data_IF_002355129883
#
_entry.id   IF_002355129883
#
_cell.length_a   1.000
_cell.length_b   1.000
_cell.length_c   1.000
_cell.angle_alpha   90.00
_cell.angle_beta   90.00
_cell.angle_gamma   90.00
#
_symmetry.space_group_name_H-M   'P 1'
#
loop_
_entity.id
_entity.type
_entity.pdbx_description
1 polymer ?
#
# COMPACT_ATOMS: atom_id res chain seq x y z
N UNK A 1 -29.29 -35.19 -52.26
CA UNK A 1 -30.40 -34.53 -51.72
C UNK A 1 -29.88 -33.97 -49.77
N UNK A 2 -29.50 -32.75 -50.05
CA UNK A 2 -29.02 -32.16 -49.04
C UNK A 2 -28.58 -32.56 -47.14
N UNK A 3 -27.44 -32.70 -47.32
CA UNK A 3 -26.38 -32.30 -45.84
C UNK A 3 -26.49 -30.91 -45.54
N UNK A 4 -27.81 -29.88 -45.31
CA UNK A 4 -27.99 -28.73 -44.74
C UNK A 4 -28.34 -28.48 -43.44
N UNK A 5 -28.82 -29.64 -42.90
CA UNK A 5 -29.62 -29.63 -41.73
C UNK A 5 -28.77 -29.47 -40.14
N UNK A 6 -27.33 -30.06 -40.00
CA UNK A 6 -26.85 -29.75 -38.64
C UNK A 6 -26.15 -29.10 -38.49
N UNK A 7 -25.43 -27.77 -39.30
CA UNK A 7 -25.28 -26.49 -39.54
C UNK A 7 -26.28 -25.23 -38.74
N UNK A 8 -27.46 -25.67 -39.41
CA UNK A 8 -28.51 -24.37 -39.04
C UNK A 8 -28.63 -24.79 -37.56
N UNK A 9 -28.66 -26.00 -36.86
CA UNK A 9 -28.79 -25.77 -35.57
C UNK A 9 -28.25 -25.68 -34.75
N UNK A 10 -26.52 -25.97 -35.11
CA UNK A 10 -25.19 -25.23 -34.55
C UNK A 10 -25.07 -23.57 -34.34
N UNK A 11 -25.74 -23.13 -35.65
CA UNK A 11 -25.85 -21.42 -36.00
C UNK A 11 -27.15 -21.21 -35.11
N UNK A 12 -27.81 -21.64 -34.60
CA UNK A 12 -28.88 -21.48 -33.74
C UNK A 12 -28.73 -21.34 -32.37
N UNK A 13 -28.03 -22.31 -31.91
CA UNK A 13 -27.71 -22.55 -30.88
C UNK A 13 -26.53 -21.15 -30.47
N UNK A 14 -25.67 -20.91 -31.21
CA UNK A 14 -24.56 -19.82 -30.61
C UNK A 14 -25.27 -18.43 -30.78
N UNK A 15 -26.21 -18.19 -31.60
CA UNK A 15 -26.95 -17.05 -31.97
C UNK A 15 -27.79 -16.98 -30.87
N UNK A 16 -28.02 -18.24 -29.63
CA UNK A 16 -29.29 -18.02 -28.64
C UNK A 16 -28.33 -17.73 -27.63
N UNK A 17 -27.18 -18.26 -27.22
CA UNK A 17 -26.10 -17.94 -26.15
C UNK A 17 -25.36 -16.67 -26.54
N UNK A 18 -25.19 -16.35 -27.62
CA UNK A 18 -25.09 -14.81 -28.11
C UNK A 18 -25.49 -13.75 -27.17
N UNK A 19 -27.03 -13.96 -27.62
CA UNK A 19 -27.86 -13.17 -27.14
C UNK A 19 -28.14 -13.12 -25.68
N UNK A 20 -27.57 -14.40 -25.01
CA UNK A 20 -27.87 -14.61 -23.48
C UNK A 20 -26.89 -14.06 -23.14
N UNK A 21 -25.62 -14.18 -23.44
CA UNK A 21 -24.74 -13.60 -22.74
C UNK A 21 -24.69 -11.88 -22.69
N UNK A 22 -25.06 -11.20 -23.96
CA UNK A 22 -25.43 -9.93 -24.33
C UNK A 22 -26.11 -9.57 -23.21
N UNK A 23 -27.37 -10.10 -22.85
CA UNK A 23 -28.44 -10.05 -21.57
C UNK A 23 -27.75 -10.23 -20.13
N UNK A 24 -26.74 -10.99 -20.19
CA UNK A 24 -26.10 -11.12 -18.53
C UNK A 24 -25.29 -10.22 -18.55
N UNK A 25 -24.63 -9.56 -19.65
CA UNK A 25 -23.48 -8.06 -19.59
C UNK A 25 -23.96 -7.02 -19.26
N UNK A 26 -25.53 -7.11 -19.92
CA UNK A 26 -26.16 -5.60 -19.80
C UNK A 26 -26.77 -5.48 -18.49
N UNK A 27 -27.27 -6.87 -17.74
CA UNK A 27 -27.96 -7.05 -16.88
C UNK A 27 -26.42 -6.54 -15.56
N UNK A 28 -25.52 -6.96 -15.69
CA UNK A 28 -24.53 -6.63 -15.14
C UNK A 28 -24.04 -5.70 -14.92
N UNK A 29 -24.03 -4.44 -16.00
CA UNK A 29 -23.59 -3.27 -16.39
C UNK A 29 -24.38 -2.40 -15.49
N UNK A 30 -25.57 -2.36 -15.94
CA UNK A 30 -26.90 -1.77 -14.98
C UNK A 30 -26.87 -1.90 -13.56
N UNK A 31 -26.62 -3.07 -13.07
CA UNK A 31 -26.28 -3.32 -11.68
C UNK A 31 -25.33 -3.13 -11.01
N UNK A 32 -24.22 -2.70 -11.79
CA UNK A 32 -22.87 -2.25 -11.13
C UNK A 32 -22.40 -0.61 -11.52
N UNK A 33 -23.43 -0.53 -12.67
CA UNK A 33 -22.80 1.28 -12.57
C UNK A 33 -24.01 1.87 -12.03
N UNK A 34 -25.59 1.46 -11.53
CA UNK A 34 -26.41 1.81 -10.42
C UNK A 34 -25.55 2.37 -8.86
N UNK A 35 -24.21 1.24 -8.77
CA UNK A 35 -23.55 1.33 -7.53
C UNK A 35 -22.59 2.84 -7.82
N UNK A 36 -22.12 2.75 -9.04
CA UNK A 36 -21.68 4.31 -9.27
C UNK A 36 -22.19 5.67 -9.72
N UNK A 37 -23.46 5.99 -8.94
CA UNK A 37 -23.88 7.60 -8.93
C UNK A 37 -22.99 8.06 -7.57
N UNK A 38 -21.80 8.11 -8.21
CA UNK A 38 -20.69 9.20 -7.35
C UNK A 38 -21.55 10.43 -6.50
N UNK A 39 -22.22 10.47 -5.21
CA UNK A 39 -22.82 12.13 -4.67
C UNK A 39 -21.46 12.02 -3.71
N UNK A 40 -20.32 13.09 -4.41
CA UNK A 40 -19.58 13.94 -4.17
C UNK A 40 -19.61 14.16 -2.60
N UNK A 41 -19.72 13.50 -1.57
CA UNK A 41 -20.15 14.22 -0.35
C UNK A 41 -18.58 14.61 0.19
N UNK A 42 -18.71 15.74 0.22
CA UNK A 42 -17.86 16.49 0.37
C UNK A 42 -17.23 16.09 2.40
N UNK A 43 -17.10 15.00 2.49
CA UNK A 43 -16.71 14.29 4.34
C UNK A 43 -15.82 16.28 5.20
N UNK A 44 -16.87 16.34 5.78
CA UNK A 44 -16.20 17.28 6.43
C UNK A 44 -15.45 17.08 7.82
N UNK A 45 -14.36 17.19 7.62
CA UNK A 45 -12.78 16.50 8.44
C UNK A 45 -12.85 16.39 10.02
N UNK A 46 -14.30 17.37 10.27
CA UNK A 46 -14.18 17.56 11.76
C UNK A 46 -15.40 16.38 12.47
N UNK A 47 -16.44 15.87 11.41
CA UNK A 47 -16.95 14.67 12.29
C UNK A 47 -16.72 13.15 12.98
N UNK A 48 -15.35 13.00 12.74
CA UNK A 48 -15.08 11.75 12.89
C UNK A 48 -14.51 11.77 14.80
N UNK A 49 -14.44 12.91 15.82
CA UNK A 49 -14.03 12.75 16.97
C UNK A 49 -14.74 13.58 17.61
N UNK A 50 -15.97 12.31 17.89
CA UNK A 50 -16.90 13.28 19.48
C UNK A 50 -16.98 12.50 20.64
N UNK A 51 -16.71 12.82 21.96
CA UNK A 51 -16.50 11.99 22.45
C UNK A 51 -16.23 10.40 23.04
N UNK A 52 -16.58 10.07 22.69
CA UNK A 52 -15.61 8.33 22.42
C UNK A 52 -14.25 8.46 21.89
N UNK A 53 -13.72 9.29 21.66
CA UNK A 53 -12.67 9.84 20.83
C UNK A 53 -11.51 9.57 22.15
N UNK A 54 -11.75 9.53 22.84
CA UNK A 54 -10.41 9.95 24.33
C UNK A 54 -9.91 8.43 24.61
N UNK A 55 -11.32 7.28 24.65
CA UNK A 55 -10.83 6.33 24.96
C UNK A 55 -10.36 5.64 23.66
N UNK A 56 -10.79 6.07 22.57
CA UNK A 56 -10.74 5.38 21.46
C UNK A 56 -9.21 5.72 21.36
N UNK A 57 -8.42 7.21 20.98
CA UNK A 57 -7.32 7.58 20.90
C UNK A 57 -6.51 6.86 22.10
N UNK A 58 -6.77 6.63 23.49
CA UNK A 58 -5.87 5.76 24.66
C UNK A 58 -6.15 4.52 23.77
N UNK A 59 -7.06 3.58 23.34
CA UNK A 59 -7.05 2.06 22.77
C UNK A 59 -5.66 2.38 21.71
N UNK A 60 -5.83 2.98 20.70
CA UNK A 60 -4.53 3.71 19.55
C UNK A 60 -3.48 3.83 19.81
N UNK A 61 -3.53 4.63 21.05
CA UNK A 61 -1.93 5.03 21.48
C UNK A 61 -1.81 3.81 22.45
N UNK A 62 -2.25 2.77 22.32
CA UNK A 62 -1.36 1.41 23.48
C UNK A 62 -1.87 0.36 22.22
N UNK A 63 -2.19 0.45 20.64
CA UNK A 63 -2.11 -0.66 20.04
C UNK A 63 -1.87 0.06 19.13
N UNK A 64 -1.19 0.58 18.33
CA UNK A 64 -0.90 1.79 17.33
C UNK A 64 0.36 2.23 17.61
N UNK A 65 1.60 2.31 16.59
CA UNK A 65 2.68 3.33 16.78
C UNK A 65 2.54 4.22 16.06
N UNK A 66 1.90 5.52 16.36
CA UNK A 66 1.84 6.58 15.42
C UNK A 66 3.33 7.08 14.93
N UNK A 67 3.74 7.78 13.83
CA UNK A 67 4.92 7.95 13.45
C UNK A 67 5.44 8.84 14.75
N UNK A 68 5.19 9.38 15.20
CA UNK A 68 5.39 10.06 16.06
C UNK A 68 6.04 9.94 17.46
N UNK A 69 5.51 8.45 17.78
CA UNK A 69 5.64 7.69 18.56
C UNK A 69 6.88 7.36 18.14
N UNK A 70 7.49 6.74 17.00
CA UNK A 70 8.21 5.85 16.72
C UNK A 70 9.74 6.52 17.37
N UNK A 71 10.61 6.12 18.09
CA UNK A 71 11.72 6.97 18.67
C UNK A 71 12.89 5.71 19.21
N UNK A 72 14.24 5.94 18.72
CA UNK A 72 15.48 5.45 19.34
C UNK A 72 14.97 4.60 21.06
N UNK A 73 14.94 3.11 21.00
CA UNK A 73 15.14 2.94 22.17
C UNK A 73 16.23 2.65 22.77
N UNK A 74 16.92 1.42 22.79
CA UNK A 74 18.09 0.62 23.17
C UNK A 74 19.01 0.26 22.06
N UNK A 75 18.66 0.82 20.42
CA UNK A 75 19.88 0.34 19.47
C UNK A 75 21.05 1.38 19.78
N UNK A 76 21.91 0.48 19.15
CA UNK A 76 23.13 0.71 19.34
C UNK A 76 23.84 0.90 20.93
N UNK A 77 22.94 0.86 22.07
CA UNK A 77 23.59 1.44 23.51
C UNK A 77 24.60 0.56 24.52
N UNK A 78 24.99 -0.48 23.13
CA UNK A 78 26.97 -0.96 23.50
C UNK A 78 27.46 0.10 23.62
N UNK A 79 28.49 -0.14 24.57
CA UNK A 79 29.80 0.69 24.53
C UNK A 79 30.63 0.11 23.43
N UNK A 80 30.89 1.17 22.18
CA UNK A 80 31.47 0.38 21.38
C UNK A 80 33.19 0.88 22.00
N UNK A 81 33.63 1.14 22.48
CA UNK A 81 34.76 0.89 23.14
C UNK A 81 35.66 -0.68 23.51
N UNK A 82 34.67 -1.06 23.90
CA UNK A 82 35.02 -3.27 24.35
C UNK A 82 34.57 -3.27 23.78
N UNK A 83 33.48 -3.36 22.51
CA UNK A 83 32.65 -4.15 21.90
C UNK A 83 33.04 -3.94 20.65
N UNK A 84 32.93 -4.91 19.88
CA UNK A 84 32.72 -4.89 18.15
C UNK A 84 31.29 -5.68 17.72
N UNK A 85 30.86 -4.89 17.13
CA UNK A 85 29.48 -4.99 16.67
C UNK A 85 29.89 -6.27 15.18
N UNK A 86 29.26 -7.71 15.64
CA UNK A 86 29.49 -8.49 14.55
C UNK A 86 28.41 -8.78 13.07
N UNK A 87 27.04 -8.43 14.09
CA UNK A 87 26.01 -8.49 12.83
C UNK A 87 24.52 -7.85 13.78
N UNK A 88 23.49 -7.73 13.07
CA UNK A 88 22.55 -6.85 13.65
C UNK A 88 20.95 -7.76 12.83
N UNK A 89 20.69 -8.28 13.60
CA UNK A 89 18.78 -9.07 13.74
C UNK A 89 17.84 -7.67 13.48
N UNK A 90 17.40 -7.42 12.59
CA UNK A 90 16.07 -6.44 12.29
C UNK A 90 14.53 -7.36 11.95
N UNK A 91 13.65 -7.22 12.84
CA UNK A 91 12.47 -7.90 13.08
C UNK A 91 11.19 -6.76 13.35
N UNK A 92 11.02 -6.76 11.59
CA UNK A 92 10.06 -5.40 11.46
C UNK A 92 8.90 -6.13 11.17
N UNK A 93 7.49 -5.61 11.57
CA UNK A 93 6.20 -5.89 11.21
C UNK A 93 6.24 -4.48 9.82
N UNK A 94 5.00 -5.05 8.78
CA UNK A 94 4.78 -3.76 7.92
C UNK A 94 4.08 -2.97 8.92
N UNK A 95 4.15 -1.23 8.19
CA UNK A 95 3.25 -0.42 8.43
C UNK A 95 2.00 -0.21 8.61
N UNK A 96 1.21 0.64 8.97
CA UNK A 96 -0.43 0.89 8.87
C UNK A 96 -0.31 0.73 7.21
N UNK A 97 -1.71 -0.04 7.51
CA UNK A 97 -2.25 -0.66 5.59
C UNK A 97 -3.69 -0.34 5.96
N UNK A 98 -4.40 -0.48 4.20
CA UNK A 98 -5.80 -1.00 4.23
C UNK A 98 -6.43 -1.84 4.78
N UNK A 99 -7.54 -2.38 4.43
CA UNK A 99 -7.78 -4.16 5.27
C UNK A 99 -7.56 -4.55 4.63
N UNK A 100 -7.87 -6.03 4.32
CA UNK A 100 -7.15 -7.37 3.92
C UNK A 100 -8.60 -7.68 2.94
N UNK A 101 -9.74 -6.89 3.96
CA UNK A 101 -11.30 -7.25 3.02
C UNK A 101 -12.22 -6.23 2.92
N UNK A 102 -13.09 -6.22 1.94
CA UNK A 102 -13.86 -5.06 2.90
C UNK A 102 -14.56 -4.71 3.64
N UNK A 103 -14.68 -3.57 4.24
CA UNK A 103 -15.05 -3.54 5.44
C UNK A 103 -16.50 -2.81 5.33
N UNK A 104 -17.65 -3.00 5.58
CA UNK A 104 -18.76 -1.99 6.13
C UNK A 104 -18.59 -0.81 6.55
N UNK A 105 -18.72 0.47 5.83
CA UNK A 105 -18.34 1.27 6.05
C UNK A 105 -16.71 1.82 6.18
N UNK A 106 -15.88 0.65 5.03
CA UNK A 106 -14.63 0.82 4.92
C UNK A 106 -14.06 2.34 4.44
N UNK A 107 -15.17 3.06 3.57
CA UNK A 107 -15.10 3.91 2.84
C UNK A 107 -14.70 5.30 3.83
N UNK A 108 -15.07 5.11 4.93
CA UNK A 108 -15.09 6.12 6.36
C UNK A 108 -13.43 6.09 6.99
N UNK A 109 -12.49 5.27 6.60
CA UNK A 109 -11.42 5.10 6.96
C UNK A 109 -10.42 5.89 6.30
N UNK A 110 -10.03 6.72 7.43
CA UNK A 110 -8.87 8.07 7.02
C UNK A 110 -7.66 7.68 6.27
N UNK A 111 -7.80 6.39 5.17
CA UNK A 111 -6.17 6.29 4.29
C UNK A 111 -5.80 7.20 3.71
N UNK A 112 -6.58 8.57 3.36
CA UNK A 112 -6.05 9.42 2.34
C UNK A 112 -5.27 10.28 2.90
N UNK A 113 -5.20 10.60 4.33
CA UNK A 113 -4.15 11.60 5.34
C UNK A 113 -2.91 11.10 5.00
N UNK A 114 -2.50 12.11 4.30
CA UNK A 114 -1.07 12.18 3.74
C UNK A 114 -0.10 12.82 5.04
N UNK A 115 0.57 12.20 5.84
CA UNK A 115 0.96 13.38 6.84
C UNK A 115 2.53 14.20 6.27
N UNK A 116 1.92 15.28 6.93
CA UNK A 116 3.72 16.09 6.43
C UNK A 116 4.47 15.83 7.05
N UNK A 117 5.40 15.47 6.57
CA UNK A 117 7.07 15.47 6.92
C UNK A 117 8.03 15.46 5.63
N UNK A 118 9.17 16.05 6.06
CA UNK A 118 10.24 16.07 4.84
C UNK A 118 10.56 14.78 4.76
N UNK A 119 10.62 13.99 5.49
CA UNK A 119 11.09 12.80 5.13
C UNK A 119 10.52 11.95 4.43
N UNK A 120 9.13 11.95 4.69
CA UNK A 120 8.36 11.67 3.58
C UNK A 120 8.27 11.97 1.86
N UNK A 121 8.42 12.88 2.02
CA UNK A 121 8.75 13.66 0.69
C UNK A 121 9.75 13.39 0.32
N UNK A 122 11.18 13.99 0.57
CA UNK A 122 12.30 12.68 0.38
C UNK A 122 12.34 11.75 -0.52
N UNK A 123 11.65 10.85 0.48
CA UNK A 123 11.43 9.46 0.16
C UNK A 123 10.62 9.28 -1.33
N UNK A 124 9.51 9.85 -0.93
CA UNK A 124 8.63 9.90 -2.45
C UNK A 124 9.52 10.52 -3.80
N UNK A 125 10.55 11.39 -3.59
CA UNK A 125 11.08 11.96 -4.75
C UNK A 125 12.20 11.06 -5.48
N UNK A 126 12.92 10.42 -4.29
CA UNK A 126 13.74 9.33 -4.43
C UNK A 126 12.81 8.03 -5.22
N UNK A 127 12.00 7.57 -4.63
CA UNK A 127 11.36 6.22 -5.67
C UNK A 127 10.74 6.97 -6.87
N UNK A 128 10.40 8.31 -7.06
CA UNK A 128 9.90 8.56 -8.37
C UNK A 128 11.22 8.82 -9.29
N UNK A 129 12.19 9.73 -8.70
CA UNK A 129 13.27 9.57 -9.52
C UNK A 129 14.52 8.10 -9.72
N UNK A 130 14.07 7.06 -9.18
CA UNK A 130 14.94 5.84 -9.25
C UNK A 130 13.44 4.72 -10.68
N UNK A 131 12.16 5.24 -10.24
CA UNK A 131 11.66 5.19 -11.21
C UNK A 131 11.50 5.91 -12.76
N UNK A 132 12.36 7.08 -12.73
CA UNK A 132 12.38 7.68 -14.41
C UNK A 132 12.29 7.18 -15.70
N UNK A 133 12.68 6.16 -15.54
CA UNK A 133 13.03 4.83 -16.51
C UNK A 133 11.86 3.76 -16.52
N UNK A 134 11.43 3.70 -15.71
CA UNK A 134 10.74 2.71 -15.23
C UNK A 134 10.16 1.74 -14.05
N UNK A 135 9.79 0.69 -13.49
CA UNK A 135 9.74 0.20 -12.45
C UNK A 135 11.28 0.46 -11.81
N UNK A 136 10.99 0.81 -10.91
CA UNK A 136 12.55 0.97 -9.87
C UNK A 136 12.76 -0.41 -9.81
N UNK A 137 14.26 -0.81 -9.80
CA UNK A 137 14.65 -2.02 -10.07
C UNK A 137 14.48 -2.90 -8.59
N UNK A 138 14.59 -2.08 -7.57
CA UNK A 138 14.33 -3.43 -6.38
C UNK A 138 12.50 -3.76 -5.88
N UNK A 139 11.62 -3.02 -6.60
CA UNK A 139 10.42 -3.65 -7.24
C UNK A 139 9.95 -4.09 -9.00
N UNK A 140 11.34 -4.29 -9.49
CA UNK A 140 10.79 -5.00 -10.98
C UNK A 140 10.85 -6.92 -10.60
N UNK A 141 11.35 -7.62 -9.50
CA UNK A 141 10.99 -8.89 -9.43
C UNK A 141 9.80 -9.49 -9.63
N UNK A 142 10.22 -11.00 -10.36
CA UNK A 142 8.55 -10.98 -10.75
C UNK A 142 7.90 -11.96 -9.33
N UNK A 143 7.23 -11.52 -8.65
CA UNK A 143 6.24 -12.19 -7.83
C UNK A 143 5.08 -11.98 -7.01
N UNK A 144 4.16 -12.47 -6.08
CA UNK A 144 2.87 -12.05 -5.91
C UNK A 144 2.66 -11.03 -5.46
N UNK A 145 3.27 -9.91 -5.17
CA UNK A 145 3.55 -8.30 -5.07
C UNK A 145 4.14 -7.43 -5.83
N UNK A 146 3.73 -8.08 -7.62
CA UNK A 146 4.40 -7.04 -8.78
C UNK A 146 3.73 -6.21 -8.86
N UNK A 147 1.98 -6.40 -8.56
CA UNK A 147 1.11 -5.32 -9.04
C UNK A 147 1.34 -4.55 -7.82
N UNK A 148 1.57 -4.64 -6.99
CA UNK A 148 1.42 -3.54 -5.87
C UNK A 148 2.23 -1.91 -6.10
N UNK A 149 2.03 -0.57 -6.33
CA UNK A 149 2.36 0.20 -6.67
C UNK A 149 3.63 0.74 -5.61
N UNK A 150 4.75 1.43 -6.21
CA UNK A 150 6.23 1.43 -5.30
C UNK A 150 4.86 2.62 -4.17
N UNK A 151 4.46 3.71 -4.61
CA UNK A 151 4.09 4.58 -3.39
C UNK A 151 2.82 3.88 -3.26
N UNK A 152 1.89 4.32 -2.12
CA UNK A 152 0.62 4.44 -1.65
C UNK A 152 0.00 5.36 -3.06
N UNK A 153 -1.07 4.73 -3.18
CA UNK A 153 -1.72 5.49 -4.07
C UNK A 153 -3.36 5.98 -3.40
N UNK A 154 -2.86 7.11 -3.42
CA UNK A 154 -4.65 8.29 -2.60
C UNK A 154 -6.01 7.30 -3.45
N UNK A 155 -6.22 6.33 -2.88
CA UNK A 155 -7.58 5.74 -3.52
C UNK A 155 -8.46 7.21 -3.51
N UNK A 156 -9.23 7.66 -4.00
CA UNK A 156 -9.58 8.93 -3.61
C UNK A 156 -11.50 8.64 -2.85
N UNK A 157 -11.61 7.97 -2.63
CA UNK A 157 -12.73 7.20 -1.78
C UNK A 157 -12.99 5.95 -0.32
N UNK A 158 -11.19 5.25 -0.44
CA UNK A 158 -11.60 4.02 0.17
C UNK A 158 -10.03 3.52 -0.22
N UNK A 159 -9.71 2.98 1.26
CA UNK A 159 -8.29 2.25 1.79
C UNK A 159 -8.40 1.36 0.82
N UNK A 160 -7.31 1.24 -0.32
CA UNK A 160 -7.07 0.20 -0.81
C UNK A 160 -6.65 -0.93 0.02
N UNK A 161 -7.13 -2.09 -0.40
CA UNK A 161 -6.36 -3.59 -0.06
C UNK A 161 -5.76 -3.70 0.06
N UNK A 162 -5.21 -4.60 1.19
CA UNK A 162 -4.11 -4.43 1.60
C UNK A 162 -2.49 -3.78 1.44
N UNK A 163 -2.83 -2.38 1.23
CA UNK A 163 -2.09 -1.60 0.30
C UNK A 163 -1.32 -0.63 1.79
N UNK A 164 -0.25 -0.37 1.67
CA UNK A 164 0.17 0.55 2.75
C UNK A 164 -0.22 1.99 2.93
N UNK A 165 -0.56 2.61 3.78
CA UNK A 165 -1.16 3.98 4.02
C UNK A 165 0.11 5.04 3.97
N UNK A 166 0.02 6.30 3.34
CA UNK A 166 1.24 7.32 3.68
C UNK A 166 1.06 7.45 5.03
N UNK A 167 0.45 6.80 6.13
CA UNK A 167 1.02 6.97 7.32
C UNK A 167 1.95 6.01 7.60
N UNK A 168 1.81 4.64 6.93
CA UNK A 168 2.05 3.32 7.06
C UNK A 168 3.92 3.95 6.84
N UNK A 169 3.47 4.63 5.88
CA UNK A 169 5.13 4.66 4.43
C UNK A 169 5.94 5.52 5.54
N UNK A 170 4.91 6.25 6.16
CA UNK A 170 6.38 7.08 7.23
C UNK A 170 6.59 6.82 8.22
N UNK A 171 5.83 5.40 8.61
CA UNK A 171 6.47 4.33 10.27
C UNK A 171 7.76 4.11 10.19
N UNK A 172 7.30 3.08 8.64
CA UNK A 172 8.74 2.46 8.07
C UNK A 172 9.57 3.16 7.81
N UNK A 173 10.01 4.65 7.40
CA UNK A 173 10.79 5.38 7.44
C UNK A 173 11.40 6.03 8.08
N UNK A 174 10.96 5.94 9.31
CA UNK A 174 11.23 6.64 10.54
C UNK A 174 12.03 5.37 11.03
N UNK A 175 11.91 4.25 11.06
CA UNK A 175 12.37 2.91 11.62
C UNK A 175 13.93 2.78 10.85
N UNK A 176 13.41 2.58 9.38
CA UNK A 176 14.54 2.85 8.91
C UNK A 176 15.53 3.95 9.18
N UNK A 177 15.24 5.15 9.25
CA UNK A 177 15.93 6.44 9.60
C UNK A 177 16.75 5.83 11.27
N UNK A 178 15.83 5.75 11.91
CA UNK A 178 16.61 5.05 13.79
C UNK A 178 17.41 4.17 13.41
N UNK A 179 17.31 2.98 12.75
CA UNK A 179 18.05 1.97 12.57
C UNK A 179 19.29 2.57 11.38
N UNK A 180 19.44 3.27 10.60
CA UNK A 180 20.74 3.93 10.30
C UNK A 180 21.44 4.72 11.24
N UNK A 181 20.88 5.87 11.63
CA UNK A 181 21.56 6.44 12.95
C UNK A 181 21.96 5.62 14.35
N UNK A 182 21.49 4.54 14.56
CA UNK A 182 22.00 3.81 15.85
C UNK A 182 23.63 3.35 14.71
N UNK A 183 23.55 2.57 13.45
CA UNK A 183 24.47 1.27 13.21
C UNK A 183 25.34 2.14 11.85
N UNK A 184 24.90 3.02 11.29
CA UNK A 184 25.27 3.26 10.07
C UNK A 184 26.85 3.47 10.28
N UNK A 185 27.16 4.31 11.31
CA UNK A 185 28.58 4.67 11.60
C UNK A 185 29.50 3.04 11.33
N UNK A 186 29.02 2.16 11.92
CA UNK A 186 29.02 0.71 12.77
C UNK A 186 29.56 -0.31 11.49
N UNK A 187 28.32 0.35 10.31
CA UNK A 187 28.45 -0.85 9.65
C UNK A 187 29.21 -0.48 8.46
N UNK A 188 30.26 0.58 8.26
CA UNK A 188 31.16 1.60 7.42
C UNK A 188 30.17 1.69 6.17
N UNK A 189 30.69 2.84 5.40
CA UNK A 189 29.94 3.01 4.24
C UNK A 189 30.52 2.60 2.86
N UNK A 190 31.38 1.32 2.76
CA UNK A 190 31.79 0.31 2.04
C UNK A 190 30.77 -0.99 1.61
N UNK A 191 29.95 -1.50 2.95
CA UNK A 191 28.87 -1.95 2.49
C UNK A 191 26.90 -1.57 2.40
N UNK A 192 27.23 -0.23 2.25
CA UNK A 192 25.81 0.60 1.91
C UNK A 192 25.91 0.83 0.66
N UNK A 193 25.73 0.26 -0.38
CA UNK A 193 25.22 0.31 -1.81
C UNK A 193 23.92 1.17 -2.19
N UNK A 194 24.23 2.31 -2.02
CA UNK A 194 23.43 3.11 -2.17
C UNK A 194 23.31 3.43 -3.48
N UNK A 195 24.22 2.86 -4.45
CA UNK A 195 23.70 3.52 -6.03
C UNK A 195 23.05 2.74 -6.90
N UNK A 196 22.53 1.59 -6.30
CA UNK A 196 21.83 0.25 -7.15
C UNK A 196 21.65 0.22 -8.52
N UNK A 197 22.88 0.54 -8.53
CA UNK A 197 23.16 0.13 -10.40
C UNK A 197 24.04 -1.16 -10.15
N UNK A 198 23.51 -2.41 -9.79
CA UNK A 198 24.71 -3.31 -10.67
C UNK A 198 25.01 -3.24 -12.47
N UNK A 199 26.23 -2.69 -12.15
CA UNK A 199 27.19 -2.50 -13.39
C UNK A 199 27.08 -4.31 -13.58
N UNK A 200 26.81 -5.01 -14.94
CA UNK A 200 26.90 -6.03 -15.20
C UNK A 200 28.13 -5.99 -16.51
#
# INVERSE_FOLDING_TARGET
MMKFSFQHRAFYCYLGMSIWICFLITVVYKYMSVAEDTVALKVTHNQYVSKTDSKYRKLFMRACNPPDSIVRGSEAAVDSDNWLLQGILVITRHGDRGPLTHLKGGDKLPCDVVPVSPLLKSYEEFVLNASSSGRAWWVSSAGPFHNFPSLPRAAATHCALGQLTPTGLLQMITVGNIIREAYSEKLGPEYLDLTGKHER
#
